data_IF_639769656745
#
_entry.id   IF_639769656745
#
_cell.length_a   1.000
_cell.length_b   1.000
_cell.length_c   1.000
_cell.angle_alpha   90.00
_cell.angle_beta   90.00
_cell.angle_gamma   90.00
#
_symmetry.space_group_name_H-M   'P 1'
#
loop_
_entity.id
_entity.type
_entity.pdbx_description
1 polymer ?
#
# COMPACT_ATOMS: atom_id res chain seq x y z
N UNK A 1 6.35 32.18 58.88
CA UNK A 1 7.09 31.41 59.72
C UNK A 1 7.77 30.67 57.92
N UNK A 2 8.41 30.37 57.83
CA UNK A 2 9.67 29.66 56.64
C UNK A 2 8.63 29.67 55.31
N UNK A 3 8.87 30.02 54.69
CA UNK A 3 9.58 30.33 53.11
C UNK A 3 9.13 29.10 52.20
N UNK A 4 9.46 29.64 51.32
CA UNK A 4 10.06 28.77 49.76
C UNK A 4 8.89 28.87 48.36
N UNK A 5 8.90 29.82 47.80
CA UNK A 5 9.02 29.03 46.27
C UNK A 5 10.58 30.02 45.57
N UNK A 6 11.20 29.22 44.69
CA UNK A 6 11.27 29.25 43.45
C UNK A 6 11.36 28.74 42.31
N UNK A 7 10.38 29.13 41.06
CA UNK A 7 10.59 28.57 39.85
C UNK A 7 11.59 27.52 39.55
N UNK A 8 10.84 26.38 38.41
CA UNK A 8 11.68 25.40 37.75
C UNK A 8 10.64 25.41 36.47
N UNK A 9 11.42 26.60 35.39
CA UNK A 9 11.27 26.16 33.96
C UNK A 9 11.54 25.16 33.19
N UNK A 10 10.67 23.92 32.50
CA UNK A 10 11.08 23.37 31.69
C UNK A 10 9.53 22.94 30.92
N UNK A 11 9.60 23.00 29.80
CA UNK A 11 9.53 22.45 28.57
C UNK A 11 7.92 21.58 28.04
N UNK A 12 7.12 22.11 27.38
CA UNK A 12 5.62 20.86 27.00
C UNK A 12 6.12 19.58 26.84
N UNK A 13 5.01 18.76 27.29
CA UNK A 13 4.98 17.64 26.42
C UNK A 13 3.48 17.39 26.12
N UNK A 14 3.04 17.58 25.07
CA UNK A 14 1.34 17.14 25.10
C UNK A 14 1.67 15.98 24.63
N UNK A 15 0.88 14.99 25.73
CA UNK A 15 0.86 13.71 24.94
C UNK A 15 -0.28 13.72 23.93
N UNK A 16 -0.13 13.82 22.97
CA UNK A 16 -0.77 14.13 21.09
C UNK A 16 -0.55 12.55 20.98
N UNK A 17 -1.63 11.97 21.56
CA UNK A 17 -1.93 10.66 21.28
C UNK A 17 -2.04 10.62 19.95
N UNK A 18 -0.86 10.77 18.96
CA UNK A 18 -0.97 10.51 17.76
C UNK A 18 -1.63 8.78 17.41
N UNK A 19 -2.70 8.97 16.79
CA UNK A 19 -3.23 7.44 16.69
C UNK A 19 -1.88 7.12 15.52
N UNK A 20 -0.84 6.61 15.95
CA UNK A 20 -0.17 5.41 15.20
C UNK A 20 -1.31 4.95 14.32
N UNK A 21 -1.11 6.01 12.66
CA UNK A 21 -1.45 5.53 11.46
C UNK A 21 -0.99 3.78 11.48
N UNK A 22 -1.11 2.53 12.42
CA UNK A 22 -0.89 1.46 12.05
C UNK A 22 -1.05 1.11 10.65
N UNK A 23 -0.02 1.11 10.08
CA UNK A 23 -0.18 0.26 8.36
C UNK A 23 -0.34 -0.74 8.85
N UNK A 24 -1.43 -1.59 8.77
CA UNK A 24 -1.85 -2.69 8.63
C UNK A 24 -1.23 -3.31 7.22
N UNK A 25 0.24 -3.08 7.07
CA UNK A 25 0.51 -3.19 5.54
C UNK A 25 1.14 -4.43 5.84
N UNK A 26 0.16 -5.64 5.75
CA UNK A 26 1.04 -7.07 6.33
C UNK A 26 -0.29 -7.76 6.59
N UNK A 27 -1.59 -7.85 6.02
CA UNK A 27 -2.15 -9.16 5.74
C UNK A 27 -3.29 -8.72 4.45
N UNK A 28 -2.75 -8.77 3.63
CA UNK A 28 -3.14 -9.53 2.37
C UNK A 28 -3.34 -10.76 2.48
N UNK A 29 -4.91 -11.59 2.98
CA UNK A 29 -4.56 -12.87 2.90
C UNK A 29 -4.56 -13.62 1.62
N UNK A 30 -4.08 -14.41 0.87
CA UNK A 30 -4.38 -14.93 -0.42
C UNK A 30 -5.45 -15.27 -0.83
N UNK A 31 -6.54 -15.31 0.42
CA UNK A 31 -7.41 -15.65 -0.19
C UNK A 31 -8.79 -14.31 -0.47
N UNK A 32 -8.43 -12.98 -0.25
CA UNK A 32 -8.69 -12.16 0.12
C UNK A 32 -8.35 -11.08 -1.35
N UNK A 33 -7.32 -11.89 -2.10
CA UNK A 33 -7.09 -10.85 -3.65
C UNK A 33 -8.23 -11.03 -4.98
N UNK A 34 -8.64 -9.68 -5.47
CA UNK A 34 -9.12 -9.39 -6.39
C UNK A 34 -8.36 -9.06 -7.77
N UNK A 35 -8.32 -10.12 -8.64
CA UNK A 35 -7.21 -9.91 -9.88
C UNK A 35 -8.38 -9.49 -11.45
N UNK A 36 -8.09 -8.49 -11.85
CA UNK A 36 -9.06 -7.96 -12.62
C UNK A 36 -7.88 -7.77 -14.18
N UNK A 37 -7.80 -9.19 -14.85
CA UNK A 37 -7.16 -9.28 -15.87
C UNK A 37 -7.80 -8.41 -17.02
N UNK A 38 -6.58 -7.84 -18.13
CA UNK A 38 -6.67 -7.94 -19.34
C UNK A 38 -7.41 -6.21 -19.46
N UNK A 39 -6.96 -5.33 -18.06
CA UNK A 39 -7.05 -4.17 -17.92
C UNK A 39 -6.47 -2.80 -19.13
N UNK A 40 -6.66 -2.54 -20.15
CA UNK A 40 -6.13 -1.86 -20.89
C UNK A 40 -5.90 -0.53 -20.56
N UNK A 41 -4.98 0.30 -20.78
CA UNK A 41 -4.69 2.01 -20.57
C UNK A 41 -3.67 2.26 -21.84
N UNK A 42 -4.67 3.27 -22.23
CA UNK A 42 -4.18 4.29 -23.97
C UNK A 42 -2.93 4.88 -23.11
N UNK A 43 -2.03 5.32 -23.42
CA UNK A 43 -0.35 5.70 -23.30
C UNK A 43 -0.68 7.09 -24.17
N UNK A 44 0.11 8.14 -23.73
CA UNK A 44 0.51 9.40 -24.36
C UNK A 44 0.62 9.31 -26.26
N UNK A 45 1.16 8.09 -26.46
CA UNK A 45 1.47 7.71 -28.00
C UNK A 45 0.22 7.61 -28.69
N UNK A 46 -0.78 6.81 -27.80
CA UNK A 46 -1.99 6.45 -28.58
C UNK A 46 -1.95 5.13 -28.09
N UNK A 47 -0.72 4.31 -28.18
CA UNK A 47 -0.66 2.81 -28.17
C UNK A 47 -1.62 2.01 -26.82
N UNK A 48 -2.49 1.03 -27.03
CA UNK A 48 -2.83 0.51 -25.82
C UNK A 48 -2.10 -0.57 -25.01
N UNK A 49 -1.70 -0.44 -24.02
CA UNK A 49 -1.08 -1.37 -22.84
C UNK A 49 -2.63 -2.70 -22.25
N UNK A 50 -1.74 -3.48 -22.17
CA UNK A 50 -2.78 -3.98 -21.09
C UNK A 50 -1.95 -4.87 -19.52
N UNK A 51 -2.92 -4.37 -18.58
CA UNK A 51 -2.47 -5.18 -17.44
C UNK A 51 -3.48 -5.60 -16.78
N UNK A 52 -2.65 -6.82 -15.65
CA UNK A 52 -3.56 -7.34 -14.56
C UNK A 52 -3.02 -6.44 -13.52
N UNK A 53 -4.42 -6.40 -12.54
CA UNK A 53 -4.41 -5.54 -11.52
C UNK A 53 -4.47 -6.62 -10.40
N UNK A 54 -3.68 -6.56 -9.22
CA UNK A 54 -3.63 -7.61 -8.11
C UNK A 54 -4.00 -6.17 -6.97
N UNK A 55 -5.35 -6.43 -6.47
CA UNK A 55 -5.93 -5.82 -5.17
C UNK A 55 -6.30 -6.39 -4.24
N UNK A 56 -6.09 -5.97 -2.83
CA UNK A 56 -7.10 -6.47 -1.70
C UNK A 56 -8.54 -6.28 -2.24
N UNK A 57 -9.45 -7.54 -1.00
CA UNK A 57 -10.37 -7.28 -1.88
C UNK A 57 -11.16 -6.67 -0.12
N UNK A 58 -10.68 -5.61 -0.24
CA UNK A 58 -11.17 -4.48 0.38
C UNK A 58 -11.37 -3.08 -0.18
N UNK A 59 -12.27 -2.39 0.43
CA UNK A 59 -12.38 -1.10 0.04
C UNK A 59 -11.45 0.04 0.98
N UNK A 60 -10.34 0.90 0.38
CA UNK A 60 -9.57 1.82 0.25
C UNK A 60 -8.34 1.95 -0.61
N UNK A 61 -7.49 2.69 -0.25
CA UNK A 61 -6.68 3.42 -1.39
C UNK A 61 -5.37 2.65 -0.44
N UNK A 62 -4.50 1.92 -1.65
CA UNK A 62 -3.55 1.34 -1.32
C UNK A 62 -2.54 1.50 -1.78
N UNK A 63 -1.02 1.10 -1.09
CA UNK A 63 -0.07 1.97 -1.93
C UNK A 63 0.05 0.21 -3.35
N UNK A 64 0.57 1.24 -4.76
CA UNK A 64 0.39 0.00 -5.68
C UNK A 64 1.76 0.22 -6.01
N UNK A 65 2.08 -0.77 -6.16
CA UNK A 65 3.93 -1.21 -6.96
C UNK A 65 3.28 -2.17 -8.62
N UNK A 66 3.98 -0.77 -9.59
CA UNK A 66 4.11 -1.35 -10.51
C UNK A 66 5.13 -2.37 -11.72
N UNK A 67 4.51 -3.61 -12.45
CA UNK A 67 5.79 -4.00 -12.62
C UNK A 67 6.03 -3.99 -14.09
N UNK A 68 6.13 -3.63 -14.95
CA UNK A 68 6.17 -3.84 -16.70
C UNK A 68 6.91 -4.65 -16.93
N UNK A 69 7.11 -5.98 -17.61
CA UNK A 69 7.24 -6.83 -18.12
C UNK A 69 7.81 -6.60 -20.23
N UNK A 70 8.36 -7.06 -20.41
CA UNK A 70 8.58 -7.24 -21.59
C UNK A 70 8.26 -8.64 -22.69
N UNK A 71 8.37 -9.44 -21.62
CA UNK A 71 8.04 -11.00 -21.66
C UNK A 71 6.74 -11.12 -20.75
N UNK A 72 5.40 -11.12 -21.43
CA UNK A 72 4.52 -11.36 -20.54
C UNK A 72 3.85 -11.10 -19.56
N UNK A 73 2.64 -10.51 -19.37
CA UNK A 73 2.22 -9.14 -18.29
C UNK A 73 2.04 -10.20 -16.88
N UNK A 74 2.23 -11.30 -16.99
CA UNK A 74 1.57 -12.71 -16.00
C UNK A 74 3.06 -12.74 -15.46
N UNK A 75 3.40 -11.79 -14.72
CA UNK A 75 4.41 -12.15 -13.69
C UNK A 75 4.50 -13.27 -13.22
N UNK A 76 5.49 -13.49 -12.46
CA UNK A 76 6.03 -14.62 -11.67
C UNK A 76 4.68 -15.27 -10.60
N UNK A 77 3.64 -14.18 -10.70
CA UNK A 77 2.39 -14.51 -9.40
C UNK A 77 1.18 -14.64 -9.90
N UNK A 78 1.30 -14.74 -11.29
CA UNK A 78 0.10 -15.89 -11.95
C UNK A 78 0.36 -17.30 -12.24
N UNK A 79 -0.57 -18.27 -12.23
CA UNK A 79 -0.25 -19.64 -12.00
C UNK A 79 0.47 -20.24 -13.54
N UNK A 80 1.22 -20.49 -13.75
CA UNK A 80 1.84 -20.80 -14.95
C UNK A 80 0.76 -22.19 -15.19
N UNK A 81 0.58 -22.44 -16.93
CA UNK A 81 -0.07 -23.51 -17.49
C UNK A 81 0.92 -24.37 -17.22
N UNK A 82 0.55 -25.57 -16.78
CA UNK A 82 1.07 -26.85 -17.07
C UNK A 82 1.44 -27.67 -18.21
N UNK A 83 1.78 -27.16 -19.36
CA UNK A 83 1.87 -27.93 -20.32
C UNK A 83 3.29 -27.36 -21.32
N UNK A 84 3.89 -28.25 -22.19
CA UNK A 84 4.84 -27.84 -22.70
C UNK A 84 4.59 -28.27 -24.77
#
# INVERSE_FOLDING_TARGET
MKNAAPFTLAVALALAVWPSRDPAWGQADPEGLKIESGVKMKTRDGVTLVADIYRPDADGRFPTVLQRTPYDRRGGLAPRPATW
#
